data_IF_204295903748
#
_entry.id   IF_204295903748
#
_cell.length_a   1.000
_cell.length_b   1.000
_cell.length_c   1.000
_cell.angle_alpha   90.00
_cell.angle_beta   90.00
_cell.angle_gamma   90.00
#
_symmetry.space_group_name_H-M   'P 1'
#
loop_
_entity.id
_entity.type
_entity.pdbx_description
1 polymer ?
#
# COMPACT_ATOMS: atom_id res chain seq x y z
N UNK A 1 56.67 34.60 -27.14
CA UNK A 1 55.90 35.79 -26.89
C UNK A 1 54.22 36.24 -27.79
N UNK A 2 53.50 35.93 -27.54
CA UNK A 2 52.47 36.75 -28.10
C UNK A 2 51.22 37.08 -26.62
N UNK A 3 51.12 38.33 -26.42
CA UNK A 3 50.18 38.74 -25.26
C UNK A 3 48.49 38.36 -25.33
N UNK A 4 48.17 37.86 -24.43
CA UNK A 4 46.68 37.74 -24.36
C UNK A 4 45.49 39.16 -24.67
N UNK A 5 44.66 39.41 -25.62
CA UNK A 5 43.66 40.27 -26.16
C UNK A 5 42.66 40.24 -24.86
N UNK A 6 42.80 41.29 -24.14
CA UNK A 6 41.53 41.28 -23.64
C UNK A 6 40.11 42.17 -24.30
N UNK A 7 39.25 41.52 -24.14
CA UNK A 7 37.45 41.85 -24.96
C UNK A 7 36.49 42.68 -24.00
N UNK A 8 36.95 43.90 -23.34
CA UNK A 8 35.69 44.42 -22.52
C UNK A 8 34.48 44.47 -23.37
N UNK A 9 33.38 43.98 -23.34
CA UNK A 9 32.24 44.58 -23.26
C UNK A 9 30.81 44.23 -22.89
N UNK A 10 30.74 45.30 -21.67
CA UNK A 10 29.72 45.57 -21.27
C UNK A 10 28.22 45.80 -21.69
N UNK A 11 27.28 44.87 -22.17
CA UNK A 11 25.65 45.74 -22.60
C UNK A 11 25.20 45.67 -21.90
N UNK A 12 24.06 47.02 -21.24
CA UNK A 12 23.13 47.78 -20.92
C UNK A 12 22.23 46.41 -21.24
N UNK A 13 21.74 46.47 -19.48
CA UNK A 13 20.18 46.14 -19.32
C UNK A 13 19.40 46.71 -19.18
N UNK A 14 18.99 46.57 -20.35
CA UNK A 14 17.39 47.29 -20.54
C UNK A 14 16.09 46.14 -19.68
N UNK A 15 15.32 47.86 -19.08
CA UNK A 15 14.01 47.11 -18.37
C UNK A 15 12.97 46.37 -19.33
N UNK A 16 12.45 45.52 -19.23
CA UNK A 16 11.37 45.10 -19.56
C UNK A 16 10.09 45.91 -19.91
N UNK A 17 9.24 45.47 -20.84
CA UNK A 17 7.96 46.90 -20.49
C UNK A 17 6.86 45.70 -19.40
N UNK A 18 6.47 46.67 -18.75
CA UNK A 18 5.09 45.78 -18.23
C UNK A 18 3.85 45.01 -19.04
N UNK A 19 3.52 43.94 -18.40
CA UNK A 19 2.65 43.31 -19.22
C UNK A 19 1.26 44.19 -19.30
N UNK A 20 0.11 44.13 -20.68
CA UNK A 20 -0.85 44.87 -20.96
C UNK A 20 -1.95 44.40 -19.64
N UNK A 21 -2.82 44.86 -18.91
CA UNK A 21 -3.93 44.81 -18.05
C UNK A 21 -4.90 43.90 -18.72
N UNK A 22 -5.58 42.74 -18.20
CA UNK A 22 -6.02 42.21 -19.65
C UNK A 22 -7.41 42.55 -18.76
N UNK A 23 -8.75 43.03 -19.68
CA UNK A 23 -9.97 43.21 -19.34
C UNK A 23 -11.17 42.40 -18.55
N UNK A 24 -11.27 42.66 -17.32
CA UNK A 24 -12.50 41.84 -17.19
C UNK A 24 -13.86 41.31 -17.40
N UNK A 25 -13.65 40.61 -17.93
CA UNK A 25 -15.31 40.09 -18.63
C UNK A 25 -16.02 39.55 -17.54
N UNK A 26 -17.28 40.54 -17.00
CA UNK A 26 -18.36 39.70 -16.42
C UNK A 26 -18.62 38.87 -17.22
N UNK A 27 -19.01 37.41 -16.86
CA UNK A 27 -19.66 36.87 -17.35
C UNK A 27 -20.24 36.09 -16.19
N UNK A 28 -21.84 35.88 -16.69
CA UNK A 28 -22.88 35.25 -15.56
C UNK A 28 -22.96 33.83 -15.09
N UNK A 29 -22.72 33.44 -14.29
CA UNK A 29 -22.49 32.04 -13.75
C UNK A 29 -23.75 31.99 -13.37
N UNK A 30 -24.68 31.35 -14.28
CA UNK A 30 -26.00 30.16 -14.18
C UNK A 30 -25.56 29.29 -15.01
N UNK A 31 -25.30 28.10 -14.83
CA UNK A 31 -25.06 26.80 -15.20
C UNK A 31 -24.40 26.39 -14.96
N UNK A 32 -23.91 25.85 -14.27
CA UNK A 32 -22.86 24.18 -14.56
C UNK A 32 -23.21 23.71 -12.62
N UNK A 33 -24.09 22.29 -12.13
CA UNK A 33 -24.53 22.16 -11.27
C UNK A 33 -23.32 20.46 -11.06
N UNK A 34 -22.52 20.78 -11.21
CA UNK A 34 -21.66 19.62 -11.01
C UNK A 34 -20.70 19.55 -10.26
N UNK A 35 -20.37 20.28 -9.09
CA UNK A 35 -19.51 19.97 -8.03
C UNK A 35 -20.18 20.70 -6.70
N UNK A 36 -21.67 19.95 -5.95
CA UNK A 36 -21.85 20.09 -4.77
C UNK A 36 -20.70 19.80 -4.00
N UNK A 37 -20.01 20.46 -2.83
CA UNK A 37 -19.61 19.98 -1.67
C UNK A 37 -19.97 18.82 -1.02
N UNK A 38 -19.25 17.85 -0.60
CA UNK A 38 -20.18 17.32 0.12
C UNK A 38 -20.85 17.90 1.36
N UNK A 39 -21.96 17.02 1.61
CA UNK A 39 -23.17 17.47 2.25
C UNK A 39 -22.60 17.11 3.42
N UNK A 40 -22.11 18.05 4.64
CA UNK A 40 -21.76 17.76 5.88
C UNK A 40 -22.73 16.73 6.71
N UNK A 41 -23.61 16.57 6.25
CA UNK A 41 -24.83 15.79 7.02
C UNK A 41 -25.25 14.08 6.73
N UNK A 42 -24.05 13.88 5.52
CA UNK A 42 -23.93 12.60 5.77
C UNK A 42 -23.48 11.69 6.37
N UNK A 43 -25.05 10.72 6.59
CA UNK A 43 -25.02 10.01 7.88
C UNK A 43 -23.56 9.07 8.27
N UNK A 44 -23.55 8.55 9.34
CA UNK A 44 -22.58 8.20 9.90
C UNK A 44 -22.76 6.69 8.97
N UNK A 45 -22.36 5.73 8.54
CA UNK A 45 -21.96 4.75 7.74
C UNK A 45 -22.42 3.98 9.35
N UNK A 46 -22.93 3.08 10.00
CA UNK A 46 -23.79 2.83 11.14
C UNK A 46 -22.22 1.61 11.09
N UNK A 47 -21.42 1.70 11.98
CA UNK A 47 -20.23 0.88 12.85
C UNK A 47 -21.46 -0.25 12.66
N UNK A 48 -21.62 -1.13 11.88
CA UNK A 48 -21.73 -2.52 12.40
C UNK A 48 -20.98 -3.00 13.85
N UNK A 49 -21.98 -3.75 14.42
CA UNK A 49 -21.69 -4.21 15.95
C UNK A 49 -19.73 -4.48 16.01
N UNK A 50 -19.66 -4.37 16.89
CA UNK A 50 -18.23 -4.54 16.99
C UNK A 50 -18.60 -6.25 17.98
N UNK A 51 -18.37 -7.48 17.23
CA UNK A 51 -18.00 -8.42 17.48
C UNK A 51 -16.16 -8.25 17.24
N UNK A 52 -15.93 -8.97 19.45
CA UNK A 52 -14.66 -8.49 18.92
C UNK A 52 -13.77 -9.07 18.05
N UNK A 53 -13.37 -8.18 17.12
CA UNK A 53 -12.45 -8.20 16.38
C UNK A 53 -11.09 -8.38 17.51
N UNK A 54 -10.07 -9.49 17.28
CA UNK A 54 -9.03 -9.95 17.67
C UNK A 54 -7.88 -8.44 17.44
N UNK A 55 -7.16 -7.56 18.27
CA UNK A 55 -6.60 -6.38 17.64
C UNK A 55 -5.34 -7.24 16.41
N UNK A 56 -5.17 -6.34 16.14
CA UNK A 56 -4.44 -6.24 14.95
C UNK A 56 -3.15 -6.63 15.13
N UNK A 57 -2.61 -7.75 14.44
CA UNK A 57 -1.21 -8.30 14.50
C UNK A 57 -0.56 -8.85 13.17
N UNK A 58 0.46 -7.77 12.71
CA UNK A 58 1.11 -8.35 11.71
C UNK A 58 2.41 -9.42 11.59
N UNK A 59 1.63 -10.38 10.72
CA UNK A 59 3.02 -11.50 10.51
C UNK A 59 3.73 -10.48 8.98
N UNK A 60 4.80 -10.05 9.09
CA UNK A 60 5.78 -9.82 8.02
C UNK A 60 6.58 -10.95 7.78
N UNK A 61 6.72 -11.50 6.27
CA UNK A 61 7.11 -12.35 5.26
C UNK A 61 7.82 -12.43 4.81
N UNK A 62 9.59 -12.63 4.76
CA UNK A 62 10.29 -12.24 4.53
C UNK A 62 11.40 -14.30 3.85
N UNK A 63 11.38 -13.91 2.60
CA UNK A 63 12.15 -14.76 1.60
C UNK A 63 13.53 -14.44 1.35
N UNK A 64 14.65 -15.05 1.80
CA UNK A 64 16.04 -14.49 1.64
C UNK A 64 16.61 -15.53 0.71
N UNK A 65 17.40 -15.53 -0.12
CA UNK A 65 18.56 -16.22 -0.89
C UNK A 65 19.34 -15.66 -1.72
N UNK A 66 20.87 -15.86 -1.22
CA UNK A 66 21.50 -15.41 -1.45
C UNK A 66 21.21 -13.15 -1.60
N UNK A 67 21.00 -13.01 -0.29
CA UNK A 67 21.19 -11.70 0.05
C UNK A 67 21.63 -11.09 1.17
N UNK A 68 23.38 -11.65 1.78
CA UNK A 68 23.98 -11.72 2.16
C UNK A 68 24.23 -9.65 2.61
N UNK A 69 23.98 -8.63 1.13
CA UNK A 69 24.35 -7.76 1.16
C UNK A 69 23.52 -6.41 1.92
N UNK A 70 22.10 -7.67 2.03
CA UNK A 70 20.99 -6.09 2.50
C UNK A 70 19.87 -6.70 3.58
N UNK A 71 20.34 -8.60 3.53
CA UNK A 71 19.30 -9.14 4.60
C UNK A 71 19.68 -8.36 6.06
N UNK A 72 20.74 -7.89 6.56
CA UNK A 72 20.27 -7.93 7.93
C UNK A 72 20.31 -6.10 7.92
N UNK A 73 20.32 -5.51 6.62
CA UNK A 73 19.95 -4.27 6.88
C UNK A 73 18.37 -3.82 6.72
N UNK A 74 17.26 -4.66 6.08
CA UNK A 74 16.02 -5.08 5.56
C UNK A 74 15.78 -5.14 7.07
N UNK A 75 16.11 -6.33 7.85
CA UNK A 75 15.64 -6.53 9.38
C UNK A 75 15.24 -5.52 9.98
N UNK A 76 16.79 -4.88 9.91
CA UNK A 76 16.74 -3.57 11.22
C UNK A 76 15.82 -2.97 10.99
N UNK A 77 15.73 -2.38 9.89
CA UNK A 77 14.95 -0.98 9.12
C UNK A 77 13.23 -1.95 9.36
N UNK A 78 12.94 -2.90 9.24
CA UNK A 78 12.03 -3.80 9.69
C UNK A 78 11.62 -3.35 11.22
N UNK A 79 12.62 -4.01 11.86
CA UNK A 79 12.38 -3.48 13.48
C UNK A 79 12.10 -2.57 14.01
N UNK A 80 12.83 -1.09 13.22
CA UNK A 80 12.88 0.42 13.77
C UNK A 80 11.56 0.89 13.64
N UNK A 81 11.22 0.80 12.23
CA UNK A 81 10.07 1.34 12.02
C UNK A 81 9.03 1.41 12.54
N UNK A 82 8.31 2.58 13.03
CA UNK A 82 7.10 2.63 13.76
C UNK A 82 5.55 1.92 12.96
N UNK A 83 5.08 1.33 14.09
CA UNK A 83 4.04 0.30 13.94
C UNK A 83 2.96 0.21 14.37
N UNK A 84 1.22 0.53 14.11
CA UNK A 84 0.14 1.13 14.61
C UNK A 84 -0.53 -0.60 15.23
N UNK A 85 0.57 -1.98 15.39
CA UNK A 85 0.12 -2.74 15.77
C UNK A 85 1.51 -3.57 16.20
N UNK A 86 1.23 -4.75 17.39
CA UNK A 86 2.09 -5.59 17.15
C UNK A 86 2.78 -6.55 16.07
N UNK A 87 3.87 -6.41 15.59
CA UNK A 87 4.75 -6.92 14.40
C UNK A 87 5.05 -8.11 14.99
N UNK A 88 5.41 -9.56 13.91
CA UNK A 88 6.16 -10.59 14.24
C UNK A 88 7.44 -10.84 12.53
N UNK A 89 8.45 -10.67 12.94
CA UNK A 89 9.12 -10.84 11.30
C UNK A 89 9.40 -12.46 11.35
N UNK A 90 9.13 -13.04 9.71
CA UNK A 90 9.28 -14.60 10.07
C UNK A 90 10.17 -14.34 8.54
N UNK A 91 11.49 -14.41 8.55
CA UNK A 91 12.49 -14.33 7.90
C UNK A 91 12.79 -16.34 7.57
N UNK A 92 13.01 -16.47 5.94
CA UNK A 92 12.79 -18.28 5.68
C UNK A 92 14.04 -18.34 4.44
N UNK A 93 14.72 -18.41 5.02
CA UNK A 93 16.54 -18.61 4.09
C UNK A 93 15.99 -19.91 3.30
N UNK A 94 16.10 -19.96 1.98
CA UNK A 94 15.43 -20.30 0.80
C UNK A 94 16.75 -21.19 0.19
N UNK A 95 17.65 -21.96 1.32
CA UNK A 95 19.10 -22.73 0.73
C UNK A 95 19.98 -21.66 0.35
N UNK A 96 20.18 -20.08 0.95
CA UNK A 96 21.24 -19.59 0.58
C UNK A 96 22.79 -20.05 0.57
N UNK A 97 23.73 -19.87 -0.24
CA UNK A 97 24.89 -20.57 -0.74
C UNK A 97 26.28 -19.58 -0.25
N UNK A 98 25.68 -18.07 -0.07
CA UNK A 98 26.70 -16.94 0.20
C UNK A 98 26.57 -16.75 2.09
N UNK A 99 26.81 -15.74 2.29
CA UNK A 99 26.76 -15.57 4.19
C UNK A 99 25.25 -15.11 4.53
N UNK A 100 24.44 -14.90 3.41
CA UNK A 100 23.73 -14.86 4.30
C UNK A 100 22.60 -15.37 5.31
N UNK A 101 22.70 -17.40 5.25
CA UNK A 101 22.59 -18.00 6.79
C UNK A 101 23.55 -17.68 8.03
N UNK A 102 24.38 -17.26 7.93
CA UNK A 102 25.61 -17.01 8.81
C UNK A 102 24.98 -15.51 9.60
N UNK A 103 24.37 -14.79 8.59
CA UNK A 103 23.93 -13.10 9.05
C UNK A 103 23.01 -13.50 9.41
N UNK A 104 22.21 -14.14 9.05
CA UNK A 104 20.75 -14.56 10.30
C UNK A 104 20.95 -15.35 11.56
N UNK A 105 22.06 -15.83 11.55
CA UNK A 105 21.77 -16.70 12.81
C UNK A 105 22.59 -15.85 13.77
N UNK A 106 23.00 -14.49 13.63
CA UNK A 106 23.56 -13.35 14.29
C UNK A 106 22.22 -12.52 14.89
N UNK A 107 21.04 -12.65 14.38
CA UNK A 107 19.77 -11.91 14.46
C UNK A 107 19.53 -12.48 15.75
N UNK A 108 19.41 -11.35 16.99
CA UNK A 108 18.69 -11.73 18.18
C UNK A 108 17.93 -10.64 18.36
N UNK A 109 16.36 -10.86 17.83
CA UNK A 109 15.27 -10.03 18.69
C UNK A 109 14.11 -11.18 18.72
N UNK A 110 13.35 -11.32 20.07
CA UNK A 110 11.89 -11.86 20.06
C UNK A 110 11.30 -11.56 19.22
N UNK A 111 10.85 -10.65 18.07
CA UNK A 111 10.31 -10.36 17.52
C UNK A 111 10.35 -11.45 15.91
N UNK A 112 12.11 -11.93 15.91
CA UNK A 112 12.26 -12.63 14.47
C UNK A 112 12.33 -14.27 14.49
N UNK A 113 11.73 -14.62 14.07
CA UNK A 113 11.82 -16.18 13.50
C UNK A 113 12.36 -16.12 12.56
N UNK A 114 13.38 -17.53 12.23
CA UNK A 114 14.59 -17.78 11.32
C UNK A 114 14.08 -18.69 10.59
N UNK A 115 13.73 -19.75 9.72
CA UNK A 115 13.12 -20.73 9.11
C UNK A 115 14.26 -21.24 7.97
N UNK A 116 15.01 -22.03 7.85
CA UNK A 116 16.04 -22.52 6.45
C UNK A 116 15.59 -23.64 6.01
N UNK A 117 15.73 -23.52 4.88
CA UNK A 117 15.07 -24.34 3.77
C UNK A 117 16.91 -25.75 3.58
N UNK A 118 16.86 -26.15 3.38
CA UNK A 118 18.15 -27.03 3.25
C UNK A 118 18.63 -26.91 1.29
N UNK A 119 17.82 -26.53 0.67
CA UNK A 119 17.90 -26.25 -0.97
C UNK A 119 17.07 -25.19 -1.29
N UNK A 120 17.57 -24.68 -2.33
CA UNK A 120 16.45 -23.38 -2.72
C UNK A 120 15.29 -24.12 -3.58
N UNK A 121 14.10 -23.89 -2.96
CA UNK A 121 12.90 -24.44 -3.46
C UNK A 121 11.68 -23.48 -3.98
N UNK A 122 12.62 -22.17 -3.65
CA UNK A 122 11.64 -20.33 -4.92
C UNK A 122 10.98 -19.88 -3.93
N UNK A 123 11.45 -18.77 -4.32
CA UNK A 123 10.34 -17.60 -3.49
C UNK A 123 9.15 -17.83 -2.45
N UNK A 124 8.47 -18.62 -3.63
CA UNK A 124 6.77 -19.03 -3.01
C UNK A 124 6.80 -19.68 -2.04
N UNK A 125 7.77 -21.05 -2.36
CA UNK A 125 7.52 -22.52 -0.74
C UNK A 125 8.48 -21.14 0.22
N UNK A 126 9.62 -20.59 0.03
CA UNK A 126 9.70 -19.75 0.91
C UNK A 126 8.44 -19.22 1.68
N UNK A 127 7.89 -18.25 1.11
CA UNK A 127 6.67 -17.53 1.77
C UNK A 127 5.56 -18.54 2.36
N UNK A 128 4.99 -19.58 1.72
CA UNK A 128 4.05 -20.34 2.09
C UNK A 128 5.12 -21.13 3.55
N UNK A 129 5.87 -21.40 4.00
CA UNK A 129 6.75 -21.90 4.64
C UNK A 129 6.66 -20.68 6.11
N UNK A 130 6.99 -19.69 5.56
CA UNK A 130 6.71 -18.35 6.75
C UNK A 130 4.90 -18.23 7.04
N UNK A 131 3.97 -18.64 5.84
CA UNK A 131 2.59 -18.80 6.02
C UNK A 131 2.49 -19.70 7.80
N UNK A 132 3.08 -20.81 7.37
CA UNK A 132 2.73 -21.88 7.83
C UNK A 132 3.01 -21.83 9.65
N UNK A 133 3.64 -21.04 9.65
CA UNK A 133 4.00 -20.61 11.48
C UNK A 133 3.81 -19.08 11.70
N UNK A 134 2.98 -18.61 10.72
CA UNK A 134 2.56 -17.15 11.15
C UNK A 134 1.32 -17.12 12.25
N UNK A 135 1.52 -16.10 13.18
CA UNK A 135 0.29 -16.06 14.25
C UNK A 135 0.04 -15.03 14.23
N UNK A 136 0.11 -14.25 13.32
CA UNK A 136 -0.81 -12.39 13.08
C UNK A 136 -1.65 -13.06 12.57
N UNK A 137 -2.84 -11.56 12.50
CA UNK A 137 -4.39 -11.42 12.18
C UNK A 137 -3.87 -11.11 10.81
N UNK A 138 -3.23 -10.87 10.10
CA UNK A 138 -2.51 -10.39 8.56
C UNK A 138 -1.64 -10.64 8.53
N UNK A 139 -1.26 -10.78 7.35
CA UNK A 139 0.39 -11.22 6.54
C UNK A 139 0.27 -10.50 5.76
N UNK A 140 2.18 -9.91 5.26
CA UNK A 140 2.46 -9.10 4.50
C UNK A 140 3.67 -9.85 4.02
N UNK A 141 3.72 -10.15 2.95
CA UNK A 141 5.33 -10.32 2.35
C UNK A 141 6.10 -9.00 2.19
N UNK A 142 7.41 -9.38 2.97
CA UNK A 142 8.27 -8.04 2.02
C UNK A 142 9.70 -8.76 1.84
N UNK A 143 10.19 -8.37 1.14
CA UNK A 143 11.40 -8.77 -0.05
C UNK A 143 12.55 -8.07 0.93
N UNK A 144 13.45 -9.50 1.20
CA UNK A 144 15.30 -8.81 1.62
C UNK A 144 16.25 -7.99 0.79
N UNK A 145 15.35 -7.21 -0.29
CA UNK A 145 16.01 -7.08 -1.61
C UNK A 145 16.47 -5.30 -1.16
N UNK A 146 15.92 -4.59 -0.35
CA UNK A 146 15.68 -3.22 -0.20
C UNK A 146 15.16 -2.29 -1.63
N UNK A 147 14.31 -3.33 -1.97
CA UNK A 147 13.60 -2.82 -3.33
C UNK A 147 12.31 -1.71 -2.43
N UNK A 148 11.33 -2.39 -1.53
CA UNK A 148 10.62 -1.73 -0.95
C UNK A 148 11.37 -0.90 0.59
N UNK A 149 10.72 -0.15 1.03
CA UNK A 149 11.07 0.51 2.32
C UNK A 149 9.41 0.06 3.58
N UNK A 150 10.05 -0.32 4.84
CA UNK A 150 8.82 -0.53 5.59
C UNK A 150 8.56 0.83 6.17
N UNK A 151 9.03 2.26 6.13
CA UNK A 151 8.25 3.09 6.21
C UNK A 151 6.69 3.26 5.76
N UNK A 152 6.81 2.64 4.25
CA UNK A 152 5.55 2.55 3.96
C UNK A 152 4.61 1.87 4.14
N UNK A 153 4.52 0.57 5.25
CA UNK A 153 3.70 -0.63 5.85
C UNK A 153 2.94 0.25 6.86
N UNK A 154 3.13 1.38 7.73
CA UNK A 154 1.86 1.93 8.52
C UNK A 154 0.80 2.49 7.35
N UNK A 155 1.37 3.15 6.25
CA UNK A 155 0.39 3.36 5.40
C UNK A 155 -0.64 2.20 4.61
N UNK A 156 0.00 1.19 4.44
CA UNK A 156 -0.75 0.56 3.71
C UNK A 156 -1.84 -0.39 5.00
N UNK A 157 -1.46 -0.77 6.19
CA UNK A 157 -2.12 -0.94 7.22
C UNK A 157 -3.20 -0.08 7.42
N UNK A 158 -3.09 1.50 6.88
CA UNK A 158 -4.41 2.47 7.61
C UNK A 158 -5.89 1.93 7.35
N UNK A 159 -5.68 1.45 5.62
CA UNK A 159 -7.21 0.68 5.16
C UNK A 159 -7.92 -0.16 6.17
N UNK A 160 -7.50 -1.21 6.70
CA UNK A 160 -7.88 -1.97 7.83
C UNK A 160 -7.97 -1.53 8.68
N UNK A 161 -6.93 -0.67 9.53
CA UNK A 161 -7.28 -0.51 10.81
C UNK A 161 -8.72 0.73 11.07
N UNK A 162 -8.75 1.35 9.64
CA UNK A 162 -10.10 2.23 9.39
C UNK A 162 -11.27 1.60 9.11
N UNK A 163 -11.24 -0.22 8.92
CA UNK A 163 -12.20 -1.12 8.75
C UNK A 163 -12.84 -0.46 7.42
N UNK A 164 -11.92 -0.32 6.30
CA UNK A 164 -12.70 0.26 4.80
C UNK A 164 -12.33 -0.92 4.10
N UNK A 165 -11.55 -1.71 4.17
CA UNK A 165 -11.21 -2.97 3.11
C UNK A 165 -10.77 -4.33 4.21
N UNK A 166 -10.44 -5.38 3.42
CA UNK A 166 -10.14 -6.18 4.40
C UNK A 166 -8.58 -6.63 3.88
N UNK A 167 -8.50 -6.37 2.58
CA UNK A 167 -7.12 -6.88 1.36
C UNK A 167 -6.38 -5.31 0.75
N UNK A 168 -5.31 -5.20 1.04
CA UNK A 168 -4.49 -3.90 0.30
C UNK A 168 -3.24 -4.42 -0.11
N UNK A 169 -2.84 -3.87 -1.35
CA UNK A 169 -2.07 -3.84 -1.92
C UNK A 169 -1.40 -2.42 -1.75
N UNK A 170 0.12 -2.36 -1.81
CA UNK A 170 0.83 -1.59 -1.91
C UNK A 170 1.27 -1.50 -3.39
N UNK A 171 0.87 -0.53 -4.27
CA UNK A 171 1.12 -0.69 -5.76
C UNK A 171 2.10 0.18 -6.06
N UNK A 172 3.41 0.03 -6.90
CA UNK A 172 4.31 0.65 -7.43
C UNK A 172 3.59 1.85 -8.33
N UNK A 173 3.07 2.83 -8.51
CA UNK A 173 2.93 3.79 -9.72
C UNK A 173 3.70 4.89 -10.00
N UNK A 174 3.83 4.60 -11.18
CA UNK A 174 4.59 6.09 -11.92
C UNK A 174 4.43 7.15 -11.64
N UNK A 175 5.75 7.65 -11.31
CA UNK A 175 5.36 9.25 -10.78
C UNK A 175 5.11 9.45 -9.48
N UNK A 176 4.91 8.14 -8.47
CA UNK A 176 4.74 8.63 -7.24
C UNK A 176 5.85 7.38 -6.43
N UNK A 177 7.16 7.96 -6.12
CA UNK A 177 8.26 7.51 -5.50
C UNK A 177 8.96 6.16 -5.66
N UNK A 178 8.71 5.72 -7.12
CA UNK A 178 9.01 4.62 -7.81
C UNK A 178 10.33 4.89 -9.36
N UNK A 179 11.24 3.98 -9.10
CA UNK A 179 12.12 3.95 -9.99
C UNK A 179 12.17 2.46 -10.19
N UNK A 180 11.97 2.55 -12.04
CA UNK A 180 11.80 1.31 -12.32
C UNK A 180 13.48 1.04 -13.44
N UNK A 181 14.10 0.07 -13.37
CA UNK A 181 15.75 0.05 -13.80
C UNK A 181 15.17 -0.35 -15.23
N UNK A 182 14.39 -0.84 -15.91
CA UNK A 182 13.89 -1.27 -17.05
C UNK A 182 12.50 -1.08 -17.51
N UNK A 183 12.02 -0.38 -18.65
CA UNK A 183 10.98 -0.65 -19.38
C UNK A 183 9.69 -1.63 -19.66
N UNK A 184 11.31 -2.91 -19.90
CA UNK A 184 10.18 -4.14 -20.19
C UNK A 184 10.36 -4.79 -18.85
N UNK A 185 10.44 -4.96 -17.48
CA UNK A 185 9.82 -5.23 -16.50
C UNK A 185 8.62 -4.58 -16.42
N UNK A 186 8.55 -3.20 -16.51
CA UNK A 186 7.01 -2.65 -15.70
C UNK A 186 6.23 -3.08 -17.22
N UNK A 187 6.43 -2.87 -18.52
CA UNK A 187 5.65 -3.37 -19.17
C UNK A 187 5.10 -4.78 -19.18
N UNK A 188 6.18 -5.54 -18.89
CA UNK A 188 5.46 -6.96 -18.70
C UNK A 188 4.28 -7.18 -17.64
N UNK A 189 4.70 -6.33 -16.07
CA UNK A 189 3.84 -6.44 -15.04
C UNK A 189 2.18 -6.03 -15.61
N UNK A 190 2.75 -4.27 -16.35
CA UNK A 190 1.13 -4.17 -16.98
C UNK A 190 0.30 -4.86 -17.99
N UNK A 191 0.96 -5.73 -18.47
CA UNK A 191 0.18 -6.39 -19.30
C UNK A 191 -0.30 -7.85 -18.71
N UNK A 192 0.21 -8.35 -17.47
CA UNK A 192 -0.33 -9.37 -16.37
C UNK A 192 -1.15 -8.85 -16.09
N UNK A 193 -0.75 -7.67 -15.37
CA UNK A 193 -2.11 -7.01 -14.53
C UNK A 193 -3.00 -7.12 -15.55
N UNK A 194 -3.22 -6.30 -16.67
CA UNK A 194 -4.51 -5.92 -17.90
C UNK A 194 -5.00 -7.51 -18.06
N UNK A 195 -4.38 -8.65 -18.08
CA UNK A 195 -5.03 -9.71 -18.05
C UNK A 195 -5.81 -10.52 -17.13
N UNK A 196 -5.05 -10.25 -15.90
CA UNK A 196 -5.66 -10.66 -14.57
C UNK A 196 -7.34 -9.39 -15.01
N UNK A 197 -7.20 -8.25 -14.97
CA UNK A 197 -8.04 -7.44 -15.03
C UNK A 197 -9.51 -7.97 -16.06
N UNK A 198 -9.18 -8.58 -17.12
CA UNK A 198 -9.89 -9.02 -17.97
C UNK A 198 -10.21 -10.70 -17.53
N UNK A 199 -9.83 -11.15 -16.78
CA UNK A 199 -10.05 -12.85 -16.70
C UNK A 199 -11.16 -12.47 -15.65
N UNK A 200 -10.52 -11.53 -14.24
CA UNK A 200 -11.59 -11.75 -13.02
C UNK A 200 -12.91 -10.57 -13.19
N UNK A 201 -12.62 -9.56 -14.45
CA UNK A 201 -13.39 -8.38 -14.44
C UNK A 201 -13.02 -7.85 -12.85
N UNK A 202 -12.03 -7.00 -13.35
CA UNK A 202 -11.45 -6.17 -11.79
C UNK A 202 -10.61 -5.02 -12.73
N UNK A 203 -10.64 -4.21 -11.34
CA UNK A 203 -9.45 -3.06 -11.96
C UNK A 203 -7.97 -2.90 -11.27
N UNK A 204 -7.33 -3.57 -11.21
CA UNK A 204 -5.95 -3.33 -10.39
C UNK A 204 -4.70 -2.96 -11.40
N UNK A 205 -3.64 -1.64 -10.89
CA UNK A 205 -2.79 -1.20 -11.04
C UNK A 205 -1.31 -2.14 -11.17
N UNK A 206 -0.97 -3.21 -9.92
CA UNK A 206 -0.03 -3.67 -10.22
C UNK A 206 -0.29 -5.03 -9.52
N UNK A 207 -0.43 -6.37 -10.34
CA UNK A 207 -0.35 -7.05 -9.81
C UNK A 207 0.72 -8.11 -8.95
N UNK A 208 1.83 -7.83 -9.32
CA UNK A 208 2.79 -8.27 -8.79
C UNK A 208 3.89 -7.23 -8.00
N UNK A 209 3.47 -6.71 -7.03
CA UNK A 209 3.30 -5.97 -6.08
C UNK A 209 4.12 -6.90 -5.03
N UNK A 210 4.94 -6.68 -4.23
CA UNK A 210 5.62 -7.78 -3.25
C UNK A 210 4.56 -7.19 -1.39
N UNK A 211 4.13 -5.96 -1.51
CA UNK A 211 3.59 -5.55 -0.63
C UNK A 211 1.76 -5.83 -0.65
N UNK A 212 1.57 -6.89 -0.40
CA UNK A 212 0.24 -7.70 -0.22
C UNK A 212 0.21 -8.02 1.42
N UNK A 213 -1.13 -6.93 2.06
CA UNK A 213 -1.52 -7.33 2.85
C UNK A 213 -3.09 -7.75 3.05
N UNK A 214 -2.93 -9.24 3.71
CA UNK A 214 -4.00 -10.35 3.53
C UNK A 214 -4.60 -10.87 4.75
N UNK A 215 -5.97 -10.89 5.02
CA UNK A 215 -5.90 -11.86 6.79
C UNK A 215 -5.30 -13.05 6.60
N UNK A 216 -4.99 -13.48 7.13
CA UNK A 216 -3.45 -14.83 7.44
C UNK A 216 -5.14 -16.01 6.89
N UNK A 217 -6.45 -16.22 7.73
CA UNK A 217 -7.13 -16.88 7.05
C UNK A 217 -7.37 -17.09 5.66
N UNK A 218 -7.28 -15.71 4.90
CA UNK A 218 -8.05 -15.90 3.59
C UNK A 218 -6.74 -16.58 3.27
N UNK A 219 -5.48 -16.11 3.44
CA UNK A 219 -4.45 -16.68 2.63
C UNK A 219 -4.22 -18.35 2.57
N UNK A 220 -4.75 -18.26 4.02
CA UNK A 220 -4.69 -20.30 4.12
C UNK A 220 -6.00 -21.05 3.14
N UNK A 221 -7.14 -19.61 2.91
CA UNK A 221 -8.14 -20.32 2.18
C UNK A 221 -8.27 -20.35 1.38
N UNK A 222 -6.89 -19.78 0.12
CA UNK A 222 -6.58 -20.39 -1.09
C UNK A 222 -6.02 -21.88 -1.46
N UNK A 223 -5.79 -22.19 -0.47
CA UNK A 223 -4.73 -23.68 -1.18
C UNK A 223 -3.50 -23.25 -2.30
N UNK A 224 -2.45 -22.26 -1.99
CA UNK A 224 -1.84 -21.97 -2.77
C UNK A 224 -0.71 -22.87 -2.88
N UNK A 225 -0.35 -22.96 -4.34
CA UNK A 225 0.96 -24.43 -4.31
C UNK A 225 2.02 -23.97 -5.32
N UNK A 226 1.80 -23.13 -6.17
CA UNK A 226 2.98 -21.84 -6.45
C UNK A 226 4.45 -21.44 -5.61
N UNK A 227 5.54 -22.59 -6.52
CA UNK A 227 6.63 -22.55 -5.49
C UNK A 227 7.96 -21.17 -5.30
N UNK A 228 7.60 -20.65 -7.04
CA UNK A 228 8.23 -18.88 -7.50
C UNK A 228 7.75 -18.57 -7.72
N UNK A 229 7.97 -17.27 -8.31
CA UNK A 229 7.66 -16.02 -8.89
C UNK A 229 6.07 -16.04 -8.97
N UNK A 230 5.42 -17.31 -9.48
CA UNK A 230 3.89 -17.38 -10.07
C UNK A 230 2.87 -17.03 -8.93
N UNK A 231 3.82 -16.66 -7.31
CA UNK A 231 3.04 -17.13 -5.74
C UNK A 231 2.02 -15.89 -6.12
N UNK A 232 2.75 -14.73 -6.59
CA UNK A 232 1.85 -13.36 -6.51
C UNK A 232 0.69 -13.69 -7.35
N UNK A 233 0.57 -14.15 -8.88
CA UNK A 233 -0.31 -14.56 -9.52
C UNK A 233 -1.30 -15.43 -9.10
N UNK A 234 -0.86 -16.44 -8.16
CA UNK A 234 -2.08 -17.06 -7.77
C UNK A 234 -2.87 -16.89 -6.68
N UNK A 235 -1.81 -15.88 -5.85
CA UNK A 235 -2.73 -14.82 -4.44
C UNK A 235 -3.72 -14.36 -5.45
N UNK A 236 -3.15 -13.52 -6.07
CA UNK A 236 -4.04 -12.53 -6.77
C UNK A 236 -5.42 -13.19 -7.43
N UNK A 237 -4.94 -14.02 -8.21
CA UNK A 237 -5.96 -14.81 -8.70
C UNK A 237 -6.70 -15.64 -8.11
N UNK A 238 -6.79 -15.92 -6.71
CA UNK A 238 -7.50 -16.50 -5.53
C UNK A 238 -8.41 -15.59 -5.07
N UNK A 239 -8.05 -14.60 -4.67
CA UNK A 239 -8.83 -13.67 -4.17
C UNK A 239 -10.03 -12.66 -4.91
N UNK A 240 -9.38 -12.69 -6.29
CA UNK A 240 -10.28 -12.36 -6.89
C UNK A 240 -11.72 -13.24 -7.84
N UNK A 241 -11.27 -14.66 -7.32
CA UNK A 241 -12.01 -15.45 -7.34
C UNK A 241 -13.09 -16.19 -6.47
N UNK A 242 -12.52 -15.63 -5.31
CA UNK A 242 -13.47 -14.69 -4.16
C UNK A 242 -14.40 -13.54 -3.75
N UNK A 243 -14.04 -13.22 -5.04
CA UNK A 243 -14.85 -11.80 -5.08
C UNK A 243 -14.31 -10.52 -4.01
N UNK A 244 -13.55 -10.73 -3.75
CA UNK A 244 -12.28 -9.64 -2.80
C UNK A 244 -11.70 -8.79 -3.87
N UNK A 245 -11.59 -7.83 -3.83
CA UNK A 245 -11.12 -6.65 -4.77
C UNK A 245 -10.04 -6.15 -3.36
N UNK A 246 -8.61 -6.28 -4.10
CA UNK A 246 -7.79 -5.34 -2.96
C UNK A 246 -8.34 -3.72 -3.22
N UNK A 247 -7.36 -3.09 -1.61
CA UNK A 247 -7.65 -2.02 -2.27
C UNK A 247 -6.55 -0.83 -2.05
N UNK A 248 -5.72 -0.76 -3.18
CA UNK A 248 -4.48 -0.33 -3.72
C UNK A 248 -4.10 1.08 -3.09
N UNK A 249 -2.87 0.95 -2.57
CA UNK A 249 -2.32 2.17 -1.57
C UNK A 249 -1.01 2.27 -2.51
N UNK A 250 -0.49 3.97 -2.89
CA UNK A 250 0.90 3.97 -3.53
C UNK A 250 1.68 3.72 -2.51
N UNK A 251 3.27 3.18 -3.04
CA UNK A 251 4.04 2.73 -1.55
C UNK A 251 5.52 3.22 -2.58
N UNK A 252 6.75 3.26 -1.92
CA UNK A 252 7.86 3.79 -2.85
C UNK A 252 8.33 2.06 -2.89
N UNK A 253 9.03 2.51 -4.31
CA UNK A 253 10.04 1.15 -5.06
C UNK A 253 11.33 1.96 -5.33
N UNK A 254 12.45 1.34 -5.26
CA UNK A 254 13.71 1.25 -6.03
C UNK A 254 14.07 0.39 -6.56
N UNK A 255 13.63 0.10 -7.79
CA UNK A 255 13.85 -1.05 -8.26
C UNK A 255 15.25 -1.43 -9.02
N UNK A 256 16.17 -2.56 -8.44
CA UNK A 256 17.14 -3.06 -8.64
C UNK A 256 17.52 -3.21 -9.96
N UNK A 257 19.15 -3.30 -10.65
CA UNK A 257 19.31 -3.97 -11.99
C UNK A 257 19.49 -4.93 -11.72
N UNK A 258 19.56 -5.60 -13.25
CA UNK A 258 20.28 -7.15 -13.44
C UNK A 258 21.49 -7.46 -12.65
N UNK A 259 22.49 -6.16 -13.06
CA UNK A 259 24.12 -6.14 -12.35
C UNK A 259 23.54 -6.18 -10.99
N UNK A 260 22.65 -5.45 -9.82
CA UNK A 260 22.76 -6.01 -8.66
C UNK A 260 21.32 -6.65 -8.35
N UNK A 261 21.25 -8.15 -8.95
CA UNK A 261 20.91 -9.55 -8.69
C UNK A 261 19.50 -9.42 -9.06
N UNK A 262 19.02 -8.88 -10.00
CA UNK A 262 17.40 -9.43 -10.52
C UNK A 262 17.28 -10.35 -10.65
N UNK A 263 16.76 -11.46 -10.17
CA UNK A 263 16.57 -12.81 -10.67
C UNK A 263 14.98 -13.35 -11.58
N UNK A 264 14.36 -12.23 -11.86
CA UNK A 264 13.57 -12.49 -12.81
C UNK A 264 13.41 -12.99 -14.18
N UNK A 265 12.86 -13.57 -14.81
CA UNK A 265 13.51 -14.21 -16.44
C UNK A 265 12.62 -13.87 -17.07
N UNK A 266 12.20 -14.36 -18.31
CA UNK A 266 11.03 -13.72 -19.33
C UNK A 266 10.31 -15.21 -18.84
N UNK A 267 10.42 -16.21 -18.81
CA UNK A 267 9.78 -17.72 -18.76
C UNK A 267 8.33 -17.58 -17.76
N UNK A 268 9.05 -16.43 -16.73
CA UNK A 268 8.15 -16.35 -15.46
C UNK A 268 6.99 -15.73 -15.52
N UNK A 269 7.13 -14.53 -16.61
CA UNK A 269 5.83 -13.92 -16.95
C UNK A 269 4.81 -15.13 -17.69
N UNK A 270 5.81 -16.23 -18.86
CA UNK A 270 4.39 -16.86 -19.13
C UNK A 270 3.94 -18.03 -18.53
N UNK A 271 4.49 -18.35 -17.43
CA UNK A 271 4.22 -19.17 -16.07
C UNK A 271 3.17 -18.39 -15.47
N UNK A 272 3.11 -16.80 -15.12
CA UNK A 272 2.31 -16.18 -13.91
C UNK A 272 0.99 -16.52 -15.15
N UNK A 273 0.92 -15.92 -16.50
CA UNK A 273 -0.17 -15.78 -17.24
C UNK A 273 -0.94 -17.27 -17.41
N UNK A 274 -0.54 -18.56 -17.78
CA UNK A 274 -0.80 -19.65 -16.84
C UNK A 274 -1.55 -20.32 -16.05
N UNK A 275 -0.95 -19.29 -14.99
CA UNK A 275 -1.41 -19.76 -13.41
C UNK A 275 -2.61 -18.85 -13.30
N UNK A 276 -3.20 -17.60 -13.80
CA UNK A 276 -3.93 -16.34 -13.83
C UNK A 276 -5.27 -17.57 -14.25
N UNK A 277 -4.73 -18.56 -15.96
CA UNK A 277 -5.77 -18.67 -16.57
C UNK A 277 -6.46 -19.90 -15.84
N UNK A 278 -5.01 -20.80 -15.27
CA UNK A 278 -5.27 -22.19 -14.53
C UNK A 278 -6.76 -21.80 -13.29
N UNK A 279 -6.15 -20.73 -12.52
CA UNK A 279 -6.85 -20.66 -10.91
C UNK A 279 -8.37 -19.58 -11.91
N UNK A 280 -8.50 -18.71 -12.87
CA UNK A 280 -9.74 -18.65 -13.30
C UNK A 280 -10.60 -20.09 -13.91
N UNK A 281 -9.95 -20.96 -14.98
CA UNK A 281 -10.75 -22.07 -15.03
C UNK A 281 -11.48 -23.24 -13.82
N UNK A 282 -10.20 -23.20 -13.04
CA UNK A 282 -10.75 -23.76 -11.71
C UNK A 282 -12.34 -23.90 -11.48
N UNK A 283 -13.31 -25.25 -10.95
CA UNK A 283 -14.28 -25.19 -10.45
C UNK A 283 -14.62 -24.23 -9.18
N UNK A 284 -15.36 -23.34 -9.26
CA UNK A 284 -15.84 -21.83 -8.39
C UNK A 284 -15.62 -23.12 -6.63
N UNK A 285 -15.16 -22.52 -5.82
CA UNK A 285 -15.02 -22.73 -4.39
C UNK A 285 -16.67 -23.06 -4.19
N UNK A 286 -16.90 -23.89 -3.86
CA UNK A 286 -18.52 -24.11 -3.22
C UNK A 286 -18.35 -23.24 -1.47
N UNK A 287 -19.02 -22.23 -1.47
CA UNK A 287 -19.31 -20.90 -0.64
C UNK A 287 -19.94 -22.26 0.44
N UNK A 288 -19.42 -22.77 1.23
CA UNK A 288 -19.93 -23.34 2.37
C UNK A 288 -21.11 -22.22 2.93
N UNK A 289 -22.06 -22.33 2.87
CA UNK A 289 -23.14 -21.17 3.49
C UNK A 289 -23.05 -21.16 5.18
N UNK A 290 -21.93 -20.42 5.47
CA UNK A 290 -22.13 -19.26 6.79
C UNK A 290 -23.59 -18.95 6.72
N UNK A 291 -24.25 -19.57 7.77
CA UNK A 291 -25.52 -19.77 8.32
C UNK A 291 -26.54 -18.58 7.43
N UNK A 292 -26.97 -17.82 6.48
CA UNK A 292 -27.79 -16.63 6.37
C UNK A 292 -28.51 -15.76 7.51
N UNK A 293 -28.34 -15.42 8.86
CA UNK A 293 -28.52 -14.59 9.44
C UNK A 293 -29.20 -13.46 9.39
N UNK A 294 -29.68 -12.43 7.90
CA UNK A 294 -29.54 -11.65 7.47
C UNK A 294 -30.92 -11.27 8.67
N UNK A 295 -30.75 -10.78 8.97
CA UNK A 295 -32.09 -10.22 9.83
C UNK A 295 -33.02 -9.59 9.33
N UNK A 296 -33.99 -9.95 8.19
CA UNK A 296 -34.99 -9.27 7.46
C UNK A 296 -36.25 -8.38 8.55
N UNK A 297 -35.24 -6.87 8.42
CA UNK A 297 -35.63 -6.28 9.43
C UNK A 297 -37.18 -5.79 8.39
N UNK A 298 -38.37 -6.07 9.11
CA UNK A 298 -39.34 -5.27 8.74
C UNK A 298 -39.13 -3.76 8.49
N UNK A 299 -40.03 -3.55 7.23
CA UNK A 299 -39.71 -2.15 6.96
C UNK A 299 -41.21 -1.65 7.39
N UNK A 300 -41.81 -2.42 7.95
CA UNK A 300 -43.68 -1.82 8.26
C UNK A 300 -43.96 -0.84 9.41
N UNK A 301 -42.60 -0.37 10.36
CA UNK A 301 -42.61 0.80 11.83
C UNK A 301 -41.96 2.46 11.14
N UNK A 302 -42.76 2.46 10.01
CA UNK A 302 -42.41 3.97 9.93
C UNK A 302 -43.43 5.13 11.50
N UNK A 303 -41.83 4.74 12.07
CA UNK A 303 -42.83 5.88 13.74
C UNK A 303 -42.71 7.81 12.64
N UNK A 304 -43.65 8.30 12.81
CA UNK A 304 -43.29 9.43 12.33
C UNK A 304 -43.14 10.52 13.82
N UNK A 305 -41.75 10.92 13.56
CA UNK A 305 -42.03 11.71 14.34
C UNK A 305 -42.01 13.11 13.96
N UNK A 306 -42.76 13.92 14.85
CA UNK A 306 -43.56 15.30 15.07
C UNK A 306 -42.79 16.11 15.25
N UNK A 307 -42.21 17.43 14.78
CA UNK A 307 -41.01 18.01 15.40
C UNK A 307 -41.61 19.08 16.35
N UNK A 308 -40.67 18.91 17.84
CA UNK A 308 -40.52 19.65 18.56
C UNK A 308 -39.57 21.01 18.40
N UNK A 309 -40.57 22.15 18.72
CA UNK A 309 -39.86 23.38 18.67
C UNK A 309 -39.45 23.61 20.22
N UNK A 310 -38.23 23.94 20.47
CA UNK A 310 -37.22 24.51 21.32
C UNK A 310 -36.73 25.53 20.91
N UNK A 311 -36.93 27.26 21.83
CA UNK A 311 -36.25 28.10 21.25
C UNK A 311 -35.08 28.08 21.79
N UNK A 312 -34.16 28.86 20.50
CA UNK A 312 -32.89 29.41 21.01
C UNK A 312 -32.71 31.14 21.94
N UNK A 313 -32.07 30.85 22.85
CA UNK A 313 -31.99 31.95 23.84
C UNK A 313 -30.89 32.50 23.44
N UNK A 314 -30.91 33.60 23.10
CA UNK A 314 -29.75 34.90 22.66
C UNK A 314 -28.88 35.18 24.05
N UNK A 315 -27.53 34.66 23.41
CA UNK A 315 -26.67 35.54 24.04
C UNK A 315 -25.89 36.49 23.96
N UNK A 316 -25.74 37.79 24.45
CA UNK A 316 -25.67 39.24 24.57
C UNK A 316 -23.47 38.97 24.34
N UNK A 317 -23.35 39.86 23.33
CA UNK A 317 -21.99 40.34 22.69
C UNK A 317 -21.54 41.15 23.77
N UNK A 318 -20.08 40.87 24.33
CA UNK A 318 -19.63 41.92 25.13
C UNK A 318 -18.45 42.22 24.45
N UNK A 319 -18.62 43.52 24.22
CA UNK A 319 -17.79 44.41 23.95
C UNK A 319 -16.60 45.18 24.83
N UNK A 320 -15.55 44.36 24.27
CA UNK A 320 -13.95 44.87 25.16
C UNK A 320 -13.68 46.18 24.31
N UNK A 321 -13.71 47.26 25.12
CA UNK A 321 -12.71 48.49 25.07
C UNK A 321 -11.76 48.34 26.08
N UNK A 322 -10.40 49.11 25.83
CA UNK A 322 -9.21 50.10 26.36
C UNK A 322 -8.26 48.62 26.65
N UNK A 323 -6.94 48.76 26.76
CA UNK A 323 -6.11 50.10 27.04
C UNK A 323 -4.52 49.04 26.36
N UNK A 324 -4.20 50.47 25.24
CA UNK A 324 -2.94 50.94 25.51
C UNK A 324 -1.93 50.51 26.54
N UNK A 325 -0.76 50.34 26.40
CA UNK A 325 0.56 50.98 26.96
C UNK A 325 2.09 49.50 26.74
N UNK A 326 2.65 50.32 26.24
CA UNK A 326 3.98 50.54 26.58
C UNK A 326 4.89 49.29 26.22
N UNK A 327 5.88 49.45 24.96
CA UNK A 327 6.91 49.19 24.45
C UNK A 327 7.90 49.30 25.54
N UNK A 328 9.02 48.29 26.02
CA UNK A 328 10.53 48.65 26.31
C UNK A 328 11.65 47.74 26.16
N UNK A 329 12.50 47.93 24.89
CA UNK A 329 13.96 46.93 24.90
C UNK A 329 14.59 46.81 26.22
N UNK A 330 15.27 45.73 26.61
CA UNK A 330 16.62 45.05 27.11
C UNK A 330 16.98 44.37 26.10
N UNK A 331 18.16 44.97 25.43
CA UNK A 331 19.95 43.64 25.26
C UNK A 331 20.27 43.53 26.72
N UNK A 332 20.74 42.45 26.52
CA UNK A 332 21.57 41.66 27.32
C UNK A 332 21.91 40.21 26.42
#
# INVERSE_FOLDING_TARGET
MRQPVRVSSELPVGEAPDPPASPVLARDHQRSGWLSAPDPTAHPVQRGSSVHAKPLRLSILMAAYNEEKTVTQVIHEILDADYPCEIELIVVDDGSTDATPMLLAQVNDPRVTILHHPDNEGKGAALLSAVSVATGTHVLPFDADLEYVPEDIPRVLQPISRGRCEVVYGVRLPGCYTVYQTYLYATGNRLLTRLANVLFNAHLTDLHTCLKLIPLATLKSLNLREKGFGLDSEITAGLLRLGIRPFEVPVSYYGRSHAAGKKIKWGDGLACARILLRVRLRAAPRREHADDHSPQGDLSRVVSLEPNPQPVEHVPSATNSDGDKAIKAVTG
#
